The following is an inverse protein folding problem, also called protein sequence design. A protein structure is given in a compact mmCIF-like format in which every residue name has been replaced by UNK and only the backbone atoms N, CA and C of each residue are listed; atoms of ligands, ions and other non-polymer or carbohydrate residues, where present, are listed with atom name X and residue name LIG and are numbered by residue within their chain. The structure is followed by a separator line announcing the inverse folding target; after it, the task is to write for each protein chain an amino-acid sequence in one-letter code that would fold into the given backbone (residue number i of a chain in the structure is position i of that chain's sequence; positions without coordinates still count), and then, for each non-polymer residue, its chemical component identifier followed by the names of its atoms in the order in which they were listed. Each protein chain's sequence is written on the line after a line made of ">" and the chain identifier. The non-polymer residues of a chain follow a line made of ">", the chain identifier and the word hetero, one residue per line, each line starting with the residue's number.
data_IF_041286373647
#
_entry.id   IF_041286373647
#
_cell.length_a   1.000
_cell.length_b   1.000
_cell.length_c   1.000
_cell.angle_alpha   90.00
_cell.angle_beta   90.00
_cell.angle_gamma   90.00
#
_symmetry.space_group_name_H-M   'P 1'
#
loop_
_entity.id
_entity.type
_entity.pdbx_description
1 polymer ?
#
# COMPACT_ATOMS: atom_id res chain seq x y z
N UNK A 1 28.48 27.07 20.67
CA UNK A 1 27.45 26.80 20.93
C UNK A 1 27.17 25.28 19.30
N UNK A 2 27.49 23.93 19.87
CA UNK A 2 27.35 22.84 19.02
C UNK A 2 26.59 22.22 19.33
N UNK A 3 25.04 22.62 19.78
CA UNK A 3 23.30 22.29 19.99
C UNK A 3 22.66 22.33 18.62
N UNK A 4 21.76 20.87 18.30
CA UNK A 4 21.01 21.24 16.99
C UNK A 4 19.90 20.74 17.46
N UNK A 5 19.67 20.66 19.20
CA UNK A 5 17.83 20.43 19.80
C UNK A 5 17.35 21.52 19.51
N UNK A 6 17.73 22.92 19.31
CA UNK A 6 17.52 24.04 20.02
C UNK A 6 17.84 25.17 18.43
N UNK A 7 16.70 25.96 17.91
CA UNK A 7 17.06 26.89 17.21
C UNK A 7 17.49 28.65 17.64
N UNK A 8 18.41 29.61 17.63
CA UNK A 8 18.70 30.79 18.37
C UNK A 8 17.89 31.85 17.77
N UNK A 9 17.01 31.45 16.46
CA UNK A 9 16.66 32.21 15.71
C UNK A 9 15.22 33.11 16.23
N UNK A 10 14.67 31.95 17.24
CA UNK A 10 13.14 32.10 17.79
C UNK A 10 12.57 31.63 16.75
N UNK A 11 11.22 31.13 17.20
CA UNK A 11 10.32 30.21 16.66
C UNK A 11 9.34 30.50 15.29
N UNK A 12 9.73 31.58 14.69
CA UNK A 12 9.64 32.01 13.41
C UNK A 12 10.53 31.82 12.14
N UNK A 13 11.61 31.63 12.57
CA UNK A 13 12.92 31.91 12.03
C UNK A 13 13.61 30.14 12.27
N UNK A 14 13.37 29.56 13.18
CA UNK A 14 13.66 27.94 13.37
C UNK A 14 14.04 27.31 11.77
N UNK A 15 13.10 27.63 10.66
CA UNK A 15 13.92 26.81 9.72
C UNK A 15 14.61 27.87 8.78
N UNK A 16 15.53 28.83 9.03
CA UNK A 16 16.37 29.52 8.55
C UNK A 16 17.55 29.23 9.00
N UNK A 17 17.51 28.16 10.13
CA UNK A 17 18.94 27.56 10.66
C UNK A 17 18.90 25.97 10.19
N UNK A 18 19.77 26.09 9.52
CA UNK A 18 20.46 24.92 8.82
C UNK A 18 20.76 24.10 9.88
N UNK A 19 21.01 23.82 11.04
CA UNK A 19 21.63 23.12 11.93
C UNK A 19 20.49 22.58 12.75
N UNK A 20 19.51 23.44 13.06
CA UNK A 20 18.28 22.83 13.73
C UNK A 20 17.42 21.91 12.43
N UNK A 21 17.38 22.91 11.23
CA UNK A 21 16.38 22.08 10.50
C UNK A 21 17.45 20.48 9.74
N UNK A 22 18.77 20.08 9.92
CA UNK A 22 18.98 19.24 9.86
C UNK A 22 18.91 17.87 10.86
N UNK A 23 18.63 18.34 11.61
CA UNK A 23 18.25 17.79 13.30
C UNK A 23 17.01 17.23 13.39
N UNK A 24 15.86 17.96 12.91
CA UNK A 24 14.68 17.83 12.38
C UNK A 24 14.32 16.50 11.62
N UNK A 25 15.55 16.77 10.40
CA UNK A 25 15.52 15.80 9.37
C UNK A 25 15.88 14.58 10.49
N UNK A 26 16.57 14.37 10.40
CA UNK A 26 17.61 13.42 11.35
C UNK A 26 16.84 12.48 11.99
N UNK A 27 15.55 13.59 13.38
CA UNK A 27 15.09 12.77 14.14
C UNK A 27 13.13 12.31 12.98
N UNK A 28 13.16 12.93 12.24
CA UNK A 28 11.90 12.42 11.33
C UNK A 28 12.57 10.78 10.28
N UNK A 29 13.16 10.86 10.29
CA UNK A 29 14.06 9.42 9.71
C UNK A 29 14.57 8.43 10.46
N UNK A 30 15.01 8.55 11.53
CA UNK A 30 14.81 7.73 12.64
C UNK A 30 13.46 7.43 13.04
N UNK A 31 12.82 7.92 12.99
CA UNK A 31 11.35 7.52 13.59
C UNK A 31 10.79 6.51 12.26
N UNK A 32 10.49 7.02 11.27
CA UNK A 32 10.76 6.71 10.27
C UNK A 32 11.05 4.89 9.88
N UNK A 33 12.15 5.05 10.18
CA UNK A 33 13.29 3.68 9.93
C UNK A 33 13.00 3.04 11.29
N UNK A 34 13.33 3.26 12.77
CA UNK A 34 13.32 2.78 13.86
C UNK A 34 12.29 3.02 15.25
N UNK A 35 11.15 2.96 14.48
CA UNK A 35 9.82 2.73 15.25
C UNK A 35 9.95 2.08 16.28
N UNK A 36 10.13 2.64 17.65
CA UNK A 36 9.75 0.98 18.83
C UNK A 36 9.10 0.09 18.51
N UNK A 37 7.47 0.77 18.30
CA UNK A 37 6.32 -0.14 18.50
C UNK A 37 6.79 -1.16 17.29
N UNK A 38 6.50 -0.82 16.74
CA UNK A 38 6.95 -1.34 14.92
C UNK A 38 8.08 -2.69 15.31
N UNK A 39 9.25 -2.52 15.34
CA UNK A 39 10.59 -3.12 16.24
C UNK A 39 9.81 -4.31 17.30
N UNK A 40 9.14 -3.85 18.22
CA UNK A 40 8.38 -4.74 19.16
C UNK A 40 7.29 -5.69 18.31
N UNK A 41 6.53 -5.37 17.71
CA UNK A 41 5.44 -5.79 17.00
C UNK A 41 6.22 -6.97 16.26
N UNK A 42 6.85 -6.97 15.45
CA UNK A 42 7.65 -7.52 14.26
C UNK A 42 8.14 -8.58 14.90
N UNK A 43 9.61 -8.16 16.43
CA UNK A 43 9.96 -9.30 16.95
C UNK A 43 8.89 -9.95 17.79
N UNK A 44 7.74 -9.76 17.86
CA UNK A 44 6.81 -10.36 18.64
C UNK A 44 6.26 -11.83 17.54
N UNK A 45 5.72 -11.30 16.40
CA UNK A 45 5.47 -12.11 15.28
C UNK A 45 6.19 -13.08 14.82
N UNK A 46 7.67 -12.76 14.79
CA UNK A 46 8.79 -13.25 14.41
C UNK A 46 9.37 -14.52 15.53
N UNK A 47 9.27 -14.02 16.30
CA UNK A 47 9.16 -15.16 17.89
C UNK A 47 8.01 -15.86 17.93
N UNK A 48 7.04 -15.58 17.63
CA UNK A 48 5.58 -16.69 17.58
C UNK A 48 5.90 -17.64 16.10
N UNK A 49 6.62 -17.07 14.98
CA UNK A 49 6.50 -17.68 14.35
C UNK A 49 7.68 -19.18 14.13
N UNK A 50 8.56 -18.52 14.68
CA UNK A 50 9.93 -19.36 14.70
C UNK A 50 9.69 -20.47 15.92
N UNK A 51 9.74 -19.72 17.07
CA UNK A 51 9.47 -21.08 18.68
C UNK A 51 8.45 -21.73 19.07
N UNK A 52 7.04 -21.33 17.73
CA UNK A 52 5.83 -21.81 18.82
C UNK A 52 5.64 -22.83 18.39
N UNK A 53 6.30 -24.17 19.13
CA UNK A 53 6.10 -25.48 19.37
C UNK A 53 4.75 -26.02 19.65
N UNK A 54 3.43 -25.36 20.07
CA UNK A 54 2.35 -25.89 20.06
C UNK A 54 1.63 -24.13 20.45
N UNK A 55 1.02 -23.96 19.52
CA UNK A 55 -0.09 -23.27 19.71
C UNK A 55 -1.42 -22.86 20.30
N UNK A 56 -1.94 -22.51 21.24
CA UNK A 56 -3.16 -22.25 21.49
C UNK A 56 -3.93 -22.20 20.53
N UNK A 57 -5.17 -22.47 19.56
CA UNK A 57 -5.60 -22.18 18.45
C UNK A 57 -6.54 -21.16 18.96
N UNK A 58 -6.74 -20.07 18.96
CA UNK A 58 -7.53 -19.43 19.31
C UNK A 58 -8.94 -19.47 18.02
N UNK A 59 -9.90 -19.62 18.63
CA UNK A 59 -10.69 -19.90 17.95
C UNK A 59 -11.14 -18.32 17.43
N UNK A 60 -12.04 -18.15 16.10
CA UNK A 60 -12.35 -17.11 15.45
C UNK A 60 -13.21 -16.51 16.00
N UNK A 61 -13.97 -17.19 16.71
CA UNK A 61 -15.28 -16.44 17.80
C UNK A 61 -14.55 -15.53 18.74
N UNK A 62 -13.23 -16.17 19.58
CA UNK A 62 -12.50 -15.19 20.43
C UNK A 62 -11.74 -14.16 20.03
N UNK A 63 -11.65 -14.62 18.82
CA UNK A 63 -10.92 -12.74 18.45
C UNK A 63 -11.63 -12.11 17.48
N UNK A 64 -13.42 -12.09 17.54
CA UNK A 64 -14.49 -11.37 16.93
C UNK A 64 -15.07 -11.04 18.01
N UNK A 65 -14.79 -11.66 19.35
CA UNK A 65 -15.33 -11.31 20.75
C UNK A 65 -14.84 -10.46 21.27
N UNK A 66 -13.04 -10.13 21.04
CA UNK A 66 -12.05 -8.99 21.85
C UNK A 66 -12.20 -7.69 21.07
N UNK A 67 -12.18 -8.28 19.92
CA UNK A 67 -12.18 -7.44 19.00
C UNK A 67 -13.56 -6.06 18.96
N UNK A 68 -14.72 -6.94 19.62
CA UNK A 68 -15.87 -6.49 19.74
C UNK A 68 -15.51 -5.30 21.12
N UNK A 69 -15.60 -6.10 22.07
CA UNK A 69 -15.16 -5.16 23.43
C UNK A 69 -13.65 -4.16 22.79
N UNK A 70 -13.06 -4.10 21.73
CA UNK A 70 -12.09 -3.13 21.67
C UNK A 70 -12.72 -2.25 21.11
N UNK A 71 -13.43 -2.72 20.44
CA UNK A 71 -14.42 -1.37 19.60
C UNK A 71 -15.10 -0.62 20.12
N UNK A 72 -16.08 -1.59 21.15
CA UNK A 72 -17.26 -0.58 22.05
C UNK A 72 -16.17 0.39 22.84
N UNK A 73 -14.96 -0.16 23.36
CA UNK A 73 -14.86 1.20 24.07
C UNK A 73 -13.80 1.84 23.57
N UNK A 74 -13.87 1.85 22.38
CA UNK A 74 -12.98 2.87 20.95
C UNK A 74 -13.61 3.50 20.29
N UNK A 75 -14.96 4.23 20.28
CA UNK A 75 -15.74 4.99 19.20
C UNK A 75 -15.25 4.84 17.76
N UNK A 76 -13.94 6.03 17.92
CA UNK A 76 -13.81 6.78 16.71
C UNK A 76 -12.70 5.67 16.13
N UNK A 77 -12.61 4.78 16.42
CA UNK A 77 -11.57 3.67 15.67
C UNK A 77 -12.78 2.84 15.02
N UNK A 78 -13.93 2.88 15.29
CA UNK A 78 -15.16 2.55 14.64
C UNK A 78 -14.84 3.42 13.45
N UNK A 79 -15.10 4.51 13.48
CA UNK A 79 -15.40 5.26 12.22
C UNK A 79 -14.71 4.98 11.25
N UNK A 80 -13.20 5.40 11.63
CA UNK A 80 -11.80 5.36 11.03
C UNK A 80 -11.80 3.80 10.65
N UNK A 81 -12.13 2.54 11.20
CA UNK A 81 -12.08 1.54 10.73
C UNK A 81 -13.41 1.03 9.39
N UNK A 82 -14.44 1.19 9.40
CA UNK A 82 -15.61 1.20 8.33
C UNK A 82 -14.93 2.33 6.59
N UNK A 83 -14.61 3.48 7.41
CA UNK A 83 -13.64 4.46 6.16
C UNK A 83 -12.65 3.96 5.47
N UNK A 84 -11.59 3.28 6.17
CA UNK A 84 -10.96 2.35 5.68
C UNK A 84 -10.83 0.87 5.02
N UNK A 85 -11.96 0.32 5.72
CA UNK A 85 -12.36 -0.74 4.80
C UNK A 85 -13.28 -0.41 3.03
N UNK A 86 -13.93 0.40 3.79
CA UNK A 86 -14.83 1.01 2.41
C UNK A 86 -13.51 1.16 0.72
N UNK A 87 -12.44 2.14 1.35
CA UNK A 87 -11.55 2.76 0.87
C UNK A 87 -10.74 1.50 0.31
N UNK A 88 -10.24 0.62 1.18
CA UNK A 88 -9.84 -0.85 0.58
C UNK A 88 -10.28 -1.23 -0.87
N UNK A 89 -12.21 -1.63 -0.43
CA UNK A 89 -12.98 -2.37 -1.52
C UNK A 89 -13.14 -1.41 -2.59
N UNK A 90 -12.71 0.07 -2.84
CA UNK A 90 -13.25 0.75 -4.14
C UNK A 90 -11.86 0.16 -4.64
N UNK A 91 -10.20 0.70 -3.93
CA UNK A 91 -9.18 -0.06 -4.64
C UNK A 91 -9.04 -1.20 -5.26
N UNK A 92 -9.39 -2.71 -4.68
CA UNK A 92 -9.83 -3.92 -5.01
C UNK A 92 -10.54 -3.64 -6.40
N UNK A 93 -11.82 -2.92 -6.28
CA UNK A 93 -12.92 -3.07 -7.36
C UNK A 93 -11.94 -2.12 -8.78
N UNK A 94 -10.95 -1.22 -8.45
CA UNK A 94 -10.43 -0.48 -9.52
C UNK A 94 -8.96 -1.40 -10.19
N UNK A 95 -8.38 -2.22 -9.43
CA UNK A 95 -7.62 -2.78 -9.94
C UNK A 95 -8.39 -4.07 -10.95
N UNK A 96 -9.76 -4.59 -10.43
CA UNK A 96 -9.98 -5.59 -11.60
C UNK A 96 -10.29 -4.98 -12.20
N UNK A 97 -11.16 -4.00 -12.18
CA UNK A 97 -11.84 -3.23 -13.54
C UNK A 97 -10.26 -2.57 -14.84
N UNK A 98 -9.07 -2.19 -13.97
CA UNK A 98 -8.11 -2.34 -14.80
C UNK A 98 -7.38 -3.83 -15.50
N UNK A 99 -7.36 -4.49 -14.77
CA UNK A 99 -7.24 -5.81 -15.31
C UNK A 99 -7.65 -6.28 -16.63
N UNK A 100 -9.33 -5.99 -16.07
CA UNK A 100 -10.26 -6.10 -17.59
C UNK A 100 -9.78 -5.47 -19.24
N UNK A 101 -9.42 -4.33 -18.48
CA UNK A 101 -9.37 -3.13 -19.53
C UNK A 101 -8.18 -3.56 -20.11
N UNK A 102 -7.18 -4.10 -19.34
CA UNK A 102 -5.47 -4.60 -20.35
C UNK A 102 -6.08 -5.83 -20.96
N UNK A 103 -7.17 -6.97 -20.30
CA UNK A 103 -6.98 -7.99 -21.21
C UNK A 103 -7.92 -8.00 -22.32
N UNK A 104 -8.87 -6.96 -21.94
CA UNK A 104 -9.71 -6.68 -23.51
C UNK A 104 -8.93 -6.06 -24.31
N UNK A 105 -7.94 -5.50 -23.96
CA UNK A 105 -6.95 -4.67 -25.29
C UNK A 105 -5.97 -5.49 -25.47
N UNK A 106 -5.26 -6.22 -25.09
CA UNK A 106 -4.58 -7.61 -25.33
C UNK A 106 -5.88 -8.33 -26.87
N UNK A 107 -6.70 -8.74 -26.29
CA UNK A 107 -7.58 -9.42 -27.06
C UNK A 107 -8.02 -8.84 -28.59
N UNK A 108 -7.87 -7.57 -28.41
CA UNK A 108 -8.13 -6.43 -29.30
C UNK A 108 -7.31 -6.27 -30.51
N UNK A 109 -5.53 -6.34 -30.18
CA UNK A 109 -4.35 -6.19 -30.73
C UNK A 109 -4.44 -8.00 -31.54
N UNK A 110 -4.71 -8.91 -30.92
CA UNK A 110 -4.93 -9.54 -31.89
C UNK A 110 -5.47 -10.27 -32.46
N UNK A 111 -6.78 -9.53 -32.63
CA UNK A 111 -7.58 -9.50 -33.10
C UNK A 111 -7.58 -8.35 -34.77
N UNK A 112 -7.08 -7.10 -34.14
CA UNK A 112 -6.83 -6.61 -35.32
C UNK A 112 -5.48 -7.01 -36.30
N UNK A 113 -4.82 -7.55 -35.77
CA UNK A 113 -3.21 -8.51 -36.71
C UNK A 113 -4.29 -9.60 -37.78
N UNK A 114 -4.74 -10.00 -37.19
CA UNK A 114 -5.63 -11.23 -38.42
C UNK A 114 -6.52 -10.36 -39.45
N UNK A 115 -7.10 -9.06 -39.04
CA UNK A 115 -7.79 -8.83 -39.82
C UNK A 115 -7.06 -8.60 -40.83
N UNK A 116 -6.25 -7.62 -40.79
CA UNK A 116 -5.16 -6.89 -41.67
C UNK A 116 -4.23 -7.78 -42.05
N UNK A 117 -3.86 -9.18 -41.63
CA UNK A 117 -3.47 -10.14 -42.76
C UNK A 117 -4.67 -10.91 -43.33
N UNK A 118 -5.50 -11.14 -42.97
CA UNK A 118 -6.35 -11.25 -44.28
C UNK A 118 -6.82 -10.57 -44.80
N UNK A 119 -7.06 -9.45 -44.74
CA UNK A 119 -7.19 -7.93 -46.00
C UNK A 119 -5.87 -7.97 -46.72
N UNK A 120 -4.82 -8.17 -46.61
CA UNK A 120 -3.37 -8.43 -47.12
C UNK A 120 -3.23 -9.31 -47.70
N UNK A 121 -3.41 -10.65 -47.84
CA UNK A 121 -4.03 -12.08 -49.08
C UNK A 121 -4.98 -11.59 -49.63
N UNK A 122 -5.90 -11.12 -49.35
CA UNK A 122 -6.70 -10.76 -50.24
C UNK A 122 -6.28 -9.48 -51.38
N UNK A 123 -5.88 -8.65 -50.97
CA UNK A 123 -5.42 -7.63 -51.98
C UNK A 123 -3.89 -8.86 -52.83
N UNK A 124 -3.09 -9.45 -52.27
CA UNK A 124 -2.65 -10.78 -53.38
C UNK A 124 -3.02 -11.27 -54.18
N UNK A 125 -4.03 -11.52 -53.88
CA UNK A 125 -4.81 -12.93 -54.91
C UNK A 125 -5.50 -12.41 -55.92
N UNK A 126 -5.78 -11.07 -55.59
CA UNK A 126 -6.51 -9.39 -56.91
C UNK A 126 -5.46 -9.14 -57.67
N UNK A 127 -4.38 -9.64 -57.18
CA UNK A 127 -3.14 -8.67 -58.11
C UNK A 127 -3.00 -10.22 -59.06
N UNK A 128 -2.81 -11.41 -58.19
CA UNK A 128 -2.16 -12.33 -59.94
C UNK A 128 -3.29 -12.77 -60.71
N UNK A 129 -4.43 -12.21 -60.86
CA UNK A 129 -5.63 -12.52 -61.83
C UNK A 129 -5.37 -10.82 -62.92
N UNK A 130 -4.65 -10.64 -63.44
CA UNK A 130 -4.71 -9.82 -64.10
C UNK A 130 -3.01 -9.65 -64.87
#
# INVERSE_FOLDING_TARGET
>A
MCRLDYSPLGRKLETTDSGFSAYCGFIHVECAHRHPILLCFISHLLRDHLYRKSSKHWTKARHKWILAVFLLNNPTIVIQRKQYLNRSKQSEMQIDSIEIINETSQSTVHHQSDVDLQFELDKTLVKERF
#
